data_IF_785226266664
#
_entry.id   IF_785226266664
#
_cell.length_a   1.000
_cell.length_b   1.000
_cell.length_c   1.000
_cell.angle_alpha   90.00
_cell.angle_beta   90.00
_cell.angle_gamma   90.00
#
_symmetry.space_group_name_H-M   'P 1'
#
loop_
_entity.id
_entity.type
_entity.pdbx_description
1 polymer ?
#
# COMPACT_ATOMS: atom_id res chain seq x y z
N UNK A 1 22.68 23.89 22.64
CA UNK A 1 21.63 23.29 23.58
C UNK A 1 20.71 22.50 22.71
N UNK A 2 20.22 21.27 22.14
CA UNK A 2 19.10 20.85 21.33
C UNK A 2 18.05 20.46 22.30
N UNK A 3 17.16 21.70 22.71
CA UNK A 3 15.91 20.90 23.32
C UNK A 3 15.04 20.11 22.91
N UNK A 4 15.14 18.68 23.51
CA UNK A 4 14.08 17.79 23.25
C UNK A 4 13.02 17.79 24.33
N UNK A 5 12.23 17.56 23.28
CA UNK A 5 10.50 17.25 23.60
C UNK A 5 10.26 15.79 24.29
N UNK A 6 9.19 15.74 25.12
CA UNK A 6 8.99 14.50 26.05
C UNK A 6 7.01 14.24 25.83
N UNK A 7 7.03 12.86 25.47
CA UNK A 7 5.16 13.41 25.48
C UNK A 7 4.20 14.00 26.47
N UNK A 8 3.69 14.75 25.78
CA UNK A 8 2.76 15.46 26.96
C UNK A 8 1.36 14.63 27.30
N UNK A 9 0.86 14.51 28.64
CA UNK A 9 -0.03 14.14 29.03
C UNK A 9 -1.63 14.48 28.07
N UNK A 10 -1.13 16.41 28.02
CA UNK A 10 -2.41 16.89 26.91
C UNK A 10 -1.69 17.94 26.01
N UNK A 11 -2.41 18.05 24.49
CA UNK A 11 -1.91 19.30 23.49
C UNK A 11 -0.70 18.68 22.84
N UNK A 12 -0.22 19.47 21.64
CA UNK A 12 0.42 19.53 20.53
C UNK A 12 1.52 20.23 20.75
N UNK A 13 2.28 20.60 21.36
CA UNK A 13 3.54 21.47 21.10
C UNK A 13 4.42 21.02 19.83
N UNK A 14 4.79 21.85 19.71
CA UNK A 14 5.90 21.55 18.47
C UNK A 14 7.16 20.52 18.30
N UNK A 15 7.16 19.58 17.56
CA UNK A 15 7.52 17.93 18.02
C UNK A 15 9.16 18.24 17.39
N UNK A 16 9.81 18.87 17.88
CA UNK A 16 11.43 18.57 17.22
C UNK A 16 12.29 17.89 17.96
N UNK A 17 12.57 17.20 17.37
CA UNK A 17 13.37 15.92 18.75
C UNK A 17 12.37 15.45 19.67
N UNK A 18 11.15 14.48 19.28
CA UNK A 18 10.22 14.10 20.47
C UNK A 18 10.61 12.66 20.45
N UNK A 19 10.97 12.29 22.12
CA UNK A 19 11.41 10.76 22.73
C UNK A 19 9.87 10.63 22.83
N UNK A 20 9.28 9.27 22.52
CA UNK A 20 7.82 8.61 22.24
C UNK A 20 8.42 6.93 22.60
N UNK A 21 8.88 7.03 23.22
CA UNK A 21 9.57 5.70 23.71
C UNK A 21 8.05 5.14 24.78
N UNK A 22 7.75 6.12 25.64
CA UNK A 22 6.75 5.63 26.45
C UNK A 22 5.25 5.21 25.50
N UNK A 23 4.85 5.81 24.85
CA UNK A 23 3.51 5.63 23.90
C UNK A 23 3.82 4.29 23.40
N UNK A 24 5.34 4.05 22.77
CA UNK A 24 4.95 2.99 21.75
C UNK A 24 5.38 1.48 22.50
N UNK A 25 6.12 1.69 24.14
CA UNK A 25 6.00 0.76 25.06
C UNK A 25 4.80 0.55 25.70
N UNK A 26 3.82 1.05 25.14
CA UNK A 26 2.29 1.24 26.15
C UNK A 26 1.61 -0.52 26.08
N UNK A 27 0.25 -0.82 26.65
CA UNK A 27 -0.10 -2.12 26.33
C UNK A 27 -0.93 -2.20 25.11
N UNK A 28 -0.92 -0.77 24.19
CA UNK A 28 -1.62 -1.39 22.70
C UNK A 28 -0.81 -1.88 22.12
N UNK A 29 0.39 -1.05 22.14
CA UNK A 29 1.74 -1.80 21.06
C UNK A 29 2.20 -3.14 21.85
N UNK A 30 1.97 -3.76 22.74
CA UNK A 30 2.79 -4.86 23.31
C UNK A 30 2.38 -6.29 22.98
N UNK A 31 1.55 -6.17 21.64
CA UNK A 31 1.47 -7.31 20.72
C UNK A 31 2.04 -6.87 19.25
N UNK A 32 1.86 -5.56 19.24
CA UNK A 32 2.75 -4.99 18.06
C UNK A 32 4.34 -5.33 17.49
N UNK A 33 5.14 -5.16 19.39
CA UNK A 33 6.50 -5.35 19.00
C UNK A 33 6.93 -6.40 18.65
N UNK A 34 6.12 -7.26 18.79
CA UNK A 34 6.64 -8.87 18.27
C UNK A 34 6.60 -8.96 16.84
N UNK A 35 5.40 -8.01 15.86
CA UNK A 35 5.66 -8.19 14.22
C UNK A 35 6.78 -7.87 13.89
N UNK A 36 7.77 -8.49 13.33
CA UNK A 36 8.67 -7.96 12.33
C UNK A 36 10.06 -8.18 13.43
N UNK A 37 9.86 -9.12 13.89
CA UNK A 37 10.90 -9.41 14.94
C UNK A 37 12.08 -10.73 14.41
N UNK A 38 11.41 -11.21 12.93
CA UNK A 38 12.45 -12.13 11.68
C UNK A 38 13.84 -11.02 11.23
N UNK A 39 14.69 -11.20 11.58
CA UNK A 39 15.49 -10.25 11.17
C UNK A 39 15.56 -10.90 9.66
N UNK A 40 14.82 -10.23 8.82
CA UNK A 40 15.25 -10.39 7.09
C UNK A 40 16.74 -9.79 7.07
N UNK A 41 17.09 -11.46 6.23
CA UNK A 41 19.00 -11.72 6.47
C UNK A 41 19.35 -10.35 5.46
N UNK A 42 20.88 -10.52 4.91
CA UNK A 42 21.69 -9.46 4.33
C UNK A 42 20.50 -9.51 2.90
N UNK A 43 20.54 -7.95 1.98
CA UNK A 43 20.11 -7.77 1.37
C UNK A 43 20.85 -8.67 0.29
N UNK A 44 20.34 -8.86 -0.95
CA UNK A 44 20.73 -10.13 -1.83
C UNK A 44 21.04 -8.98 -3.11
N UNK A 45 21.89 -8.87 -4.32
CA UNK A 45 22.00 -8.01 -5.15
C UNK A 45 20.80 -8.62 -6.51
N UNK A 46 20.42 -7.44 -6.68
CA UNK A 46 19.37 -7.78 -7.82
C UNK A 46 20.04 -8.18 -9.72
N UNK A 47 19.63 -9.18 -10.19
CA UNK A 47 19.99 -9.41 -10.87
C UNK A 47 20.14 -8.51 -12.25
N UNK A 48 21.27 -8.71 -12.54
CA UNK A 48 20.87 -7.03 -13.95
C UNK A 48 20.45 -7.93 -14.84
N UNK A 49 20.25 -8.50 -15.62
CA UNK A 49 19.62 -8.93 -16.40
C UNK A 49 18.05 -9.31 -15.99
N UNK A 50 17.63 -9.11 -15.47
CA UNK A 50 16.15 -8.79 -14.61
C UNK A 50 15.71 -7.03 -14.41
N UNK A 51 16.25 -6.25 -14.65
CA UNK A 51 16.74 -4.83 -14.58
C UNK A 51 15.78 -4.36 -15.68
N UNK A 52 14.53 -3.48 -15.62
CA UNK A 52 13.82 -2.86 -16.49
C UNK A 52 13.38 -3.81 -17.59
N UNK A 53 12.80 -5.18 -17.11
CA UNK A 53 12.21 -6.54 -17.52
C UNK A 53 10.68 -6.63 -17.89
N UNK A 54 9.83 -6.70 -18.40
CA UNK A 54 8.61 -7.26 -18.15
C UNK A 54 8.85 -8.79 -17.96
N UNK A 55 8.16 -9.59 -17.21
CA UNK A 55 8.58 -10.94 -17.19
C UNK A 55 7.30 -11.94 -17.11
N UNK A 56 6.89 -12.42 -18.52
CA UNK A 56 5.54 -13.54 -18.47
C UNK A 56 5.71 -14.47 -17.89
N UNK A 57 5.45 -14.32 -16.68
CA UNK A 57 4.66 -15.45 -15.56
C UNK A 57 3.62 -14.36 -14.57
N UNK A 58 3.49 -15.78 -13.45
CA UNK A 58 2.36 -15.85 -12.42
C UNK A 58 3.26 -15.24 -10.92
N UNK A 59 2.52 -13.98 -10.83
CA UNK A 59 3.42 -13.29 -9.74
C UNK A 59 3.32 -14.66 -8.58
N UNK A 60 2.68 -15.07 -8.39
CA UNK A 60 2.45 -16.38 -7.46
C UNK A 60 3.61 -17.00 -7.22
N UNK A 61 4.46 -17.11 -8.40
CA UNK A 61 6.14 -17.91 -8.50
C UNK A 61 6.84 -16.68 -8.74
N UNK A 62 7.75 -16.29 -7.87
CA UNK A 62 8.74 -14.95 -8.12
C UNK A 62 9.95 -15.83 -8.20
N UNK A 63 10.34 -17.04 -8.28
CA UNK A 63 11.97 -17.87 -7.96
C UNK A 63 12.61 -17.13 -9.01
N UNK A 64 12.80 -16.53 -10.03
CA UNK A 64 13.47 -16.22 -11.05
C UNK A 64 14.15 -14.93 -9.82
N UNK A 65 13.55 -13.98 -9.18
CA UNK A 65 13.95 -13.19 -8.14
C UNK A 65 14.40 -13.48 -6.91
N UNK A 66 15.64 -13.27 -6.76
CA UNK A 66 16.40 -13.63 -5.12
C UNK A 66 15.71 -12.79 -4.09
N UNK A 67 15.59 -13.87 -2.96
CA UNK A 67 15.19 -13.46 -1.67
C UNK A 67 15.96 -12.11 -1.28
N UNK A 68 14.81 -11.02 -0.62
CA UNK A 68 15.78 -10.02 -0.39
C UNK A 68 16.77 -9.32 -1.31
N UNK A 69 16.11 -8.63 -2.69
CA UNK A 69 16.96 -7.84 -3.68
C UNK A 69 16.15 -6.88 -4.00
N UNK A 70 15.07 -6.34 -3.60
CA UNK A 70 14.18 -5.70 -4.03
C UNK A 70 13.63 -4.20 -3.20
N UNK A 71 13.46 -3.08 -3.83
CA UNK A 71 13.15 -1.99 -2.89
C UNK A 71 11.98 -1.65 -2.67
N UNK A 72 11.46 -2.10 -3.70
CA UNK A 72 9.79 -0.92 -3.80
C UNK A 72 9.13 -1.94 -4.55
N UNK A 73 7.82 -2.12 -4.09
CA UNK A 73 6.99 -2.98 -4.72
C UNK A 73 5.74 -1.94 -5.10
N UNK A 74 5.39 -1.65 -5.73
CA UNK A 74 3.93 -1.05 -6.71
C UNK A 74 3.03 -1.74 -6.99
N UNK A 75 1.69 -1.95 -6.62
CA UNK A 75 0.55 -2.59 -7.62
C UNK A 75 -0.79 -2.46 -7.47
N UNK A 76 -1.60 -2.74 -7.77
CA UNK A 76 -2.85 -2.40 -7.93
C UNK A 76 -3.50 -4.24 -8.32
N UNK A 77 -4.07 -5.07 -7.65
CA UNK A 77 -4.71 -6.24 -7.68
C UNK A 77 -5.45 -6.09 -8.87
N UNK A 78 -5.15 -7.54 -9.72
CA UNK A 78 -6.45 -7.94 -10.80
C UNK A 78 -8.02 -7.85 -10.01
N UNK A 79 -8.72 -6.92 -9.78
CA UNK A 79 -10.01 -7.51 -9.02
C UNK A 79 -10.78 -8.48 -9.10
N UNK A 80 -10.71 -9.33 -10.71
CA UNK A 80 -11.23 -10.41 -10.39
C UNK A 80 -13.00 -10.34 -10.94
N UNK A 81 -12.83 -9.13 -11.72
CA UNK A 81 -14.44 -8.53 -11.70
C UNK A 81 -14.76 -8.75 -13.04
N UNK A 82 -14.41 -10.04 -13.96
CA UNK A 82 -14.99 -10.20 -15.15
C UNK A 82 -14.31 -9.48 -16.16
N UNK A 83 -13.46 -8.49 -15.96
CA UNK A 83 -12.30 -7.79 -16.95
C UNK A 83 -11.84 -8.89 -18.43
N UNK A 84 -11.51 -8.79 -19.14
CA UNK A 84 -11.43 -10.13 -20.50
C UNK A 84 -10.25 -10.51 -19.86
N UNK A 85 -9.33 -10.55 -18.63
CA UNK A 85 -7.88 -11.41 -18.84
C UNK A 85 -8.66 -11.99 -16.53
N UNK A 86 -9.62 -11.88 -16.16
CA UNK A 86 -9.90 -12.37 -15.00
C UNK A 86 -10.24 -13.70 -14.96
N UNK A 87 -10.20 -14.17 -13.94
CA UNK A 87 -10.98 -15.88 -14.23
C UNK A 87 -11.85 -15.40 -13.62
N UNK A 88 -13.07 -16.68 -13.25
CA UNK A 88 -14.10 -16.73 -12.44
C UNK A 88 -13.92 -17.48 -11.26
N UNK A 89 -12.62 -16.58 -10.18
CA UNK A 89 -12.59 -17.05 -8.49
C UNK A 89 -13.70 -16.63 -8.08
N UNK A 90 -13.61 -17.20 -6.93
CA UNK A 90 -14.51 -17.05 -5.65
C UNK A 90 -13.64 -16.39 -4.71
N UNK A 91 -14.25 -14.76 -3.83
CA UNK A 91 -13.63 -14.10 -3.13
C UNK A 91 -12.57 -14.99 -2.14
N UNK A 92 -12.69 -16.29 -1.99
CA UNK A 92 -12.02 -17.10 -1.15
C UNK A 92 -10.44 -17.13 -2.12
N UNK A 93 -10.36 -18.39 -2.84
CA UNK A 93 -9.51 -18.50 -4.19
C UNK A 93 -8.95 -16.88 -4.61
N UNK A 94 -9.72 -16.04 -4.67
CA UNK A 94 -9.02 -14.34 -5.11
C UNK A 94 -7.75 -13.60 -4.02
N UNK A 95 -8.50 -14.26 -2.62
CA UNK A 95 -7.88 -13.65 -1.71
C UNK A 95 -6.86 -14.64 -1.16
N UNK A 96 -6.75 -15.49 -1.81
CA UNK A 96 -5.60 -17.28 -1.85
C UNK A 96 -4.34 -16.38 -2.73
N UNK A 97 -4.88 -16.44 -4.06
CA UNK A 97 -3.88 -15.80 -4.79
C UNK A 97 -3.24 -14.46 -4.04
N UNK A 98 -3.90 -13.48 -3.92
CA UNK A 98 -3.34 -12.52 -2.92
C UNK A 98 -2.36 -12.77 -2.14
N UNK A 99 -3.13 -13.70 -1.17
CA UNK A 99 -1.42 -13.85 -0.23
C UNK A 99 -0.86 -14.51 -0.59
N UNK A 100 -0.19 -15.54 -1.85
CA UNK A 100 0.53 -16.21 -2.21
C UNK A 100 1.55 -15.08 -3.25
N UNK A 101 0.40 -14.13 -4.04
CA UNK A 101 1.95 -13.10 -4.65
C UNK A 101 2.16 -12.20 -3.06
N UNK A 102 1.64 -11.81 -2.67
CA UNK A 102 2.23 -10.77 -1.56
C UNK A 102 3.16 -11.76 -0.74
N UNK A 103 3.24 -13.10 -0.37
CA UNK A 103 4.31 -14.09 0.41
C UNK A 103 5.30 -13.47 -0.53
N UNK A 104 5.38 -14.22 -1.61
CA UNK A 104 6.29 -13.95 -2.68
C UNK A 104 7.05 -12.76 -2.82
N UNK A 105 6.06 -11.31 -2.80
CA UNK A 105 6.61 -9.86 -2.79
C UNK A 105 7.43 -9.94 -1.23
N UNK A 106 6.95 -10.56 -0.16
CA UNK A 106 7.61 -10.40 1.22
C UNK A 106 9.05 -10.92 1.02
N UNK A 107 9.00 -12.49 0.31
CA UNK A 107 10.10 -12.84 0.26
C UNK A 107 11.23 -12.29 -0.67
N UNK A 108 11.23 -11.50 -1.74
CA UNK A 108 11.68 -10.50 -2.52
C UNK A 108 12.15 -9.73 -2.24
N UNK A 109 11.39 -8.80 -1.21
CA UNK A 109 11.71 -7.35 -0.65
C UNK A 109 12.96 -6.96 0.25
N UNK A 110 13.66 -6.14 0.35
CA UNK A 110 14.81 -6.20 1.17
C UNK A 110 14.39 -5.66 2.93
N UNK A 111 14.95 -5.60 3.60
CA UNK A 111 14.74 -5.49 4.86
C UNK A 111 14.67 -3.63 5.05
N UNK A 112 13.42 -3.43 5.11
CA UNK A 112 13.23 -1.71 5.30
C UNK A 112 12.92 -1.41 3.86
N UNK A 113 12.24 -2.54 3.00
CA UNK A 113 11.65 -2.19 1.52
C UNK A 113 10.52 -1.87 1.71
N UNK A 114 9.74 -1.43 1.03
CA UNK A 114 7.85 -1.24 1.01
C UNK A 114 7.30 -1.69 -0.21
N UNK A 115 6.13 -2.30 0.54
CA UNK A 115 5.11 -2.32 -0.71
C UNK A 115 4.04 -1.53 -0.51
N UNK A 116 3.48 -0.84 -1.80
CA UNK A 116 2.47 -0.51 -1.59
C UNK A 116 1.19 -0.86 -2.83
N UNK A 117 -0.23 -0.86 -2.14
CA UNK A 117 -0.61 -1.85 -2.83
C UNK A 117 -2.48 -0.49 -3.01
N UNK A 118 -2.30 -0.15 -3.90
CA UNK A 118 -3.68 0.50 -4.69
C UNK A 118 -4.94 -0.26 -4.94
N UNK A 119 -5.53 -0.18 -3.84
CA UNK A 119 -6.81 -1.06 -3.47
C UNK A 119 -8.42 0.21 -4.05
N UNK A 120 -8.89 -0.68 -4.41
CA UNK A 120 -10.85 -0.08 -4.80
C UNK A 120 -11.68 -1.04 -4.02
N UNK A 121 -12.39 -0.69 -3.34
CA UNK A 121 -13.47 -1.87 -2.96
C UNK A 121 -14.52 -2.11 -4.07
N UNK A 122 -14.60 -2.98 -3.57
CA UNK A 122 -15.86 -3.96 -5.02
C UNK A 122 -17.23 -4.08 -4.85
N UNK A 123 -18.13 -4.31 -5.09
CA UNK A 123 -19.61 -4.20 -5.41
C UNK A 123 -20.60 -3.30 -4.67
N UNK A 124 -22.10 -3.17 -5.10
CA UNK A 124 -22.05 -2.39 -3.77
C UNK A 124 -23.50 -3.15 -2.95
N UNK A 125 -24.06 -4.42 -3.66
CA UNK A 125 -24.57 -5.37 -2.89
C UNK A 125 -24.14 -6.86 -2.95
N UNK A 126 -23.49 -7.58 -2.09
CA UNK A 126 -23.15 -6.75 -0.55
C UNK A 126 -21.85 -5.60 -1.06
N UNK A 127 -20.97 -5.05 -0.39
CA UNK A 127 -19.81 -4.17 -0.47
C UNK A 127 -19.15 -5.62 0.25
N UNK A 128 -18.07 -5.10 -0.24
CA UNK A 128 -17.13 -6.07 -0.22
C UNK A 128 -15.14 -4.80 -0.05
N UNK A 129 -14.91 -4.78 1.24
CA UNK A 129 -13.92 -3.86 1.71
C UNK A 129 -12.92 -4.46 1.19
N UNK A 130 -11.96 -4.52 0.54
CA UNK A 130 -10.69 -5.44 0.07
C UNK A 130 -9.56 -4.68 1.25
N UNK A 131 -9.10 -3.66 1.32
CA UNK A 131 -8.78 -3.12 2.44
C UNK A 131 -9.11 -4.08 3.70
N UNK A 132 -10.16 -4.03 4.43
CA UNK A 132 -10.25 -4.96 5.67
C UNK A 132 -9.79 -6.34 5.33
N UNK A 133 -9.73 -7.21 4.39
CA UNK A 133 -8.79 -8.32 3.58
C UNK A 133 -7.80 -8.57 3.61
N UNK A 134 -6.94 -7.32 2.52
CA UNK A 134 -5.59 -7.16 2.83
C UNK A 134 -5.06 -7.07 3.86
N UNK A 135 -5.35 -5.74 4.54
CA UNK A 135 -4.53 -5.45 5.42
C UNK A 135 -4.00 -6.16 6.89
N UNK A 136 -4.91 -7.26 7.41
CA UNK A 136 -4.43 -8.16 8.04
C UNK A 136 -3.77 -9.30 7.49
N UNK A 137 -4.07 -9.59 6.39
CA UNK A 137 -2.98 -10.64 5.12
C UNK A 137 -1.47 -9.87 5.01
N UNK A 138 -1.35 -8.66 5.06
CA UNK A 138 -0.16 -8.42 5.09
C UNK A 138 0.85 -8.47 6.10
N UNK A 139 -0.24 -8.32 7.29
CA UNK A 139 0.40 -8.17 8.80
C UNK A 139 0.59 -9.72 8.77
N UNK A 140 0.02 -10.30 8.46
CA UNK A 140 0.55 -12.33 9.14
C UNK A 140 1.41 -12.24 7.66
N UNK A 141 1.39 -12.31 6.80
CA UNK A 141 2.56 -12.69 6.26
C UNK A 141 4.02 -11.91 6.76
N UNK A 142 3.64 -11.15 7.53
CA UNK A 142 5.07 -10.44 8.38
C UNK A 142 5.40 -8.99 8.14
N UNK A 143 4.37 -8.29 7.01
CA UNK A 143 4.67 -7.08 6.75
C UNK A 143 4.26 -6.01 7.90
N UNK A 144 5.01 -5.10 8.55
CA UNK A 144 4.73 -4.12 9.16
C UNK A 144 3.77 -2.88 8.45
N UNK A 145 2.77 -2.37 9.02
CA UNK A 145 1.83 -1.33 8.09
C UNK A 145 2.19 -0.11 8.89
N UNK A 146 2.50 0.49 8.04
CA UNK A 146 3.21 2.25 7.71
C UNK A 146 2.41 3.07 7.77
N UNK A 147 1.14 2.84 6.96
CA UNK A 147 -0.28 3.65 6.88
C UNK A 147 -1.16 3.71 5.91
N UNK A 148 -2.27 4.58 5.73
CA UNK A 148 -3.13 4.27 4.44
C UNK A 148 -3.06 5.42 4.37
N UNK A 149 -2.97 5.83 2.53
CA UNK A 149 -3.10 7.29 1.75
C UNK A 149 -4.70 6.91 0.96
N UNK A 150 -5.50 8.12 1.08
CA UNK A 150 -6.63 7.78 0.35
C UNK A 150 -6.53 8.83 -0.43
N UNK A 151 -6.68 8.05 -1.82
CA UNK A 151 -6.55 8.88 -3.22
C UNK A 151 -7.91 9.21 -3.91
N UNK A 152 -8.31 10.19 -3.31
CA UNK A 152 -9.08 11.34 -3.91
C UNK A 152 -9.14 11.77 -5.25
N UNK A 153 -10.08 11.00 -6.30
CA UNK A 153 -10.22 11.17 -6.99
C UNK A 153 -10.68 12.45 -8.31
N UNK A 154 -10.76 13.44 -7.55
CA UNK A 154 -11.03 14.88 -7.31
C UNK A 154 -12.72 14.38 -7.96
N UNK A 155 -13.19 16.08 -8.45
CA UNK A 155 -14.56 16.26 -8.48
C UNK A 155 -15.45 15.47 -9.44
N UNK A 156 -14.85 14.64 -10.32
CA UNK A 156 -15.34 13.92 -11.54
C UNK A 156 -15.48 12.49 -11.18
N UNK A 157 -14.80 12.31 -9.58
CA UNK A 157 -14.88 10.74 -9.54
C UNK A 157 -16.65 11.09 -8.66
N UNK A 158 -17.13 9.71 -9.07
CA UNK A 158 -18.67 9.27 -8.28
C UNK A 158 -19.90 9.74 -8.88
N UNK A 159 -19.72 10.10 -10.30
CA UNK A 159 -20.89 10.74 -11.32
C UNK A 159 -21.60 10.17 -11.80
N UNK A 160 -21.65 8.24 -11.12
CA UNK A 160 -22.62 7.58 -11.38
C UNK A 160 -23.50 7.14 -10.58
N UNK A 161 -24.80 8.13 -10.44
CA UNK A 161 -25.64 7.87 -9.68
C UNK A 161 -26.77 6.19 -9.96
N UNK A 162 -26.60 5.74 -9.03
CA UNK A 162 -27.24 4.43 -8.73
C UNK A 162 -28.78 5.05 -8.55
N UNK A 163 -29.42 5.79 -9.95
CA UNK A 163 -30.63 5.97 -9.76
C UNK A 163 -31.78 4.88 -9.19
N UNK A 164 -31.50 4.21 -8.92
CA UNK A 164 -32.84 3.49 -8.38
C UNK A 164 -33.54 3.53 -7.17
N UNK A 165 -32.68 4.40 -6.34
CA UNK A 165 -32.82 4.83 -4.99
C UNK A 165 -32.81 6.44 -4.91
N UNK A 166 -33.11 7.37 -6.66
CA UNK A 166 -32.74 8.90 -6.47
C UNK A 166 -33.42 9.46 -5.37
N UNK A 167 -33.36 10.69 -4.58
CA UNK A 167 -34.31 11.09 -3.44
C UNK A 167 -35.01 9.84 -2.38
N UNK A 168 -34.74 8.80 -2.26
CA UNK A 168 -35.35 7.86 -1.83
C UNK A 168 -34.68 7.17 -0.47
N UNK A 169 -34.71 7.47 0.84
CA UNK A 169 -34.76 7.01 2.21
C UNK A 169 -34.42 5.25 1.99
N UNK A 170 -35.32 4.49 0.79
CA UNK A 170 -35.34 2.84 1.25
C UNK A 170 -34.06 2.50 0.73
N UNK A 171 -33.15 3.09 0.26
CA UNK A 171 -31.29 2.37 0.02
C UNK A 171 -30.42 3.44 -0.54
N UNK A 172 -30.12 4.51 0.15
CA UNK A 172 -29.14 5.51 -0.09
C UNK A 172 -27.36 4.22 -0.25
N UNK A 173 -27.36 4.49 -1.59
CA UNK A 173 -25.89 4.19 -1.55
C UNK A 173 -24.58 5.25 -1.66
N UNK A 174 -23.62 4.84 -1.30
CA UNK A 174 -22.23 5.26 -1.27
C UNK A 174 -21.66 5.46 -2.76
N UNK A 175 -21.25 6.26 -2.85
CA UNK A 175 -20.40 6.66 -3.94
C UNK A 175 -18.55 7.04 -3.84
N UNK A 176 -17.95 6.29 -4.22
CA UNK A 176 -16.40 6.19 -4.03
C UNK A 176 -15.92 6.65 -4.70
N UNK A 177 -15.77 7.87 -4.29
CA UNK A 177 -14.79 9.01 -4.91
C UNK A 177 -13.12 8.92 -4.25
N UNK A 178 -12.87 7.74 -3.77
CA UNK A 178 -11.61 7.39 -3.24
C UNK A 178 -10.94 5.98 -3.69
N UNK A 179 -10.21 5.77 -3.85
CA UNK A 179 -9.32 4.22 -3.83
C UNK A 179 -8.32 4.55 -2.18
N UNK A 180 -7.65 3.42 -1.77
CA UNK A 180 -7.24 3.48 -0.77
C UNK A 180 -5.47 2.50 -1.20
N UNK A 181 -4.21 3.76 -0.94
CA UNK A 181 -3.05 2.70 -0.85
C UNK A 181 -2.07 2.53 0.35
N UNK A 182 -2.74 1.42 0.69
CA UNK A 182 -2.54 0.83 1.53
C UNK A 182 -0.33 0.22 0.85
N UNK A 183 0.23 1.15 2.79
CA UNK A 183 1.58 1.01 2.52
C UNK A 183 2.11 0.05 3.47
N UNK A 184 3.37 -0.49 3.69
CA UNK A 184 3.96 -1.33 4.22
C UNK A 184 5.20 -1.52 4.14
N UNK A 185 5.76 -2.06 5.31
CA UNK A 185 7.22 -2.08 5.35
C UNK A 185 7.88 -3.47 5.75
N UNK A 186 8.35 -3.87 5.03
CA UNK A 186 9.42 -5.51 5.48
C UNK A 186 10.60 -5.51 7.02
N UNK A 187 9.81 -5.62 8.21
CA UNK A 187 10.74 -5.79 9.04
C UNK A 187 10.85 -4.56 10.34
N UNK A 188 11.60 -3.32 8.97
CA UNK A 188 11.50 -2.38 9.92
C UNK A 188 11.28 -1.31 9.20
N UNK A 189 10.37 -0.28 9.83
CA UNK A 189 10.41 0.92 9.23
C UNK A 189 11.62 1.79 8.84
N UNK A 190 13.12 1.64 8.96
CA UNK A 190 14.21 2.07 8.51
C UNK A 190 14.65 1.30 7.83
N UNK A 191 15.30 1.69 6.39
CA UNK A 191 16.27 1.10 5.94
C UNK A 191 17.53 1.96 6.30
N UNK A 192 18.82 0.94 6.09
CA UNK A 192 20.09 1.67 6.67
C UNK A 192 20.38 2.33 4.89
N UNK A 193 21.54 2.88 5.56
CA UNK A 193 22.11 3.92 4.60
C UNK A 193 23.27 3.32 4.18
N UNK A 194 23.17 2.55 2.60
CA UNK A 194 24.85 1.76 2.19
C UNK A 194 25.12 3.45 2.21
N UNK A 195 26.75 2.76 2.11
CA UNK A 195 27.64 3.42 1.96
C UNK A 195 27.55 4.68 0.83
N UNK A 196 26.67 4.58 -0.60
CA UNK A 196 26.26 5.60 -1.58
C UNK A 196 25.48 5.90 -1.70
N UNK A 197 24.19 5.54 -0.94
CA UNK A 197 23.05 6.16 -0.56
C UNK A 197 22.79 7.91 -0.30
N UNK A 198 22.40 8.21 -1.58
CA UNK A 198 22.04 10.15 -1.20
C UNK A 198 20.69 9.83 -1.27
N UNK A 199 19.75 10.52 -0.84
CA UNK A 199 18.51 10.83 -0.91
C UNK A 199 17.88 11.99 -1.79
N UNK A 200 17.29 11.58 -2.60
CA UNK A 200 16.96 12.92 -4.01
C UNK A 200 15.73 13.26 -3.61
N UNK A 201 14.72 12.78 -2.83
CA UNK A 201 13.47 13.81 -2.61
C UNK A 201 13.69 15.23 -2.23
N UNK A 202 13.16 16.16 -2.99
CA UNK A 202 12.77 17.39 -2.66
C UNK A 202 11.90 17.61 -1.75
N UNK A 203 12.15 19.28 -0.72
CA UNK A 203 11.39 19.58 0.04
C UNK A 203 10.12 19.30 0.32
N UNK A 204 9.41 19.73 -0.91
CA UNK A 204 8.20 20.19 -1.52
C UNK A 204 7.64 19.29 -1.67
N UNK A 205 8.18 18.00 -2.15
CA UNK A 205 7.70 16.67 -2.58
C UNK A 205 7.49 15.66 -0.85
N UNK A 206 8.66 16.13 -0.31
CA UNK A 206 8.39 15.64 1.07
C UNK A 206 6.87 16.01 1.78
N UNK A 207 7.01 17.29 1.68
CA UNK A 207 5.93 18.12 2.75
C UNK A 207 4.40 17.25 1.89
N UNK A 208 4.44 17.27 0.75
CA UNK A 208 3.36 16.61 0.05
C UNK A 208 2.85 15.21 0.00
N UNK A 209 3.86 14.41 -0.26
CA UNK A 209 4.14 13.16 -0.23
C UNK A 209 3.72 11.93 1.14
N UNK A 210 3.98 13.11 2.13
CA UNK A 210 4.02 12.86 3.33
C UNK A 210 2.47 12.52 3.98
N UNK A 211 1.45 13.30 3.25
CA UNK A 211 -0.03 13.17 3.47
C UNK A 211 -0.31 12.49 3.10
N UNK A 212 -1.82 11.77 4.24
CA UNK A 212 -2.24 10.73 3.87
C UNK A 212 -3.58 10.63 3.09
N UNK A 213 -3.65 11.99 2.00
CA UNK A 213 -4.72 12.33 1.27
C UNK A 213 -4.01 13.08 0.75
N UNK A 214 -4.39 12.61 -0.91
CA UNK A 214 -3.60 12.61 -2.22
C UNK A 214 -4.59 13.12 -2.66
N UNK A 215 -4.53 14.03 -3.97
CA UNK A 215 -5.96 14.75 -5.03
C UNK A 215 -5.40 14.66 -5.90
N UNK A 216 -5.67 13.65 -7.10
CA UNK A 216 -5.70 13.47 -8.10
C UNK A 216 -6.31 12.89 -9.12
N UNK A 217 -6.24 13.42 -10.50
CA UNK A 217 -7.28 13.12 -11.39
C UNK A 217 -7.27 11.91 -11.91
N UNK A 218 -7.82 10.66 -12.39
CA UNK A 218 -8.11 9.41 -12.85
C UNK A 218 -7.48 9.59 -14.31
N UNK A 219 -6.97 8.40 -14.71
CA UNK A 219 -6.47 8.40 -16.52
C UNK A 219 -7.96 8.06 -16.98
N UNK A 220 -7.96 7.95 -18.52
CA UNK A 220 -8.98 7.16 -19.05
C UNK A 220 -8.71 6.19 -19.46
N UNK A 221 -9.47 5.32 -19.15
CA UNK A 221 -9.26 3.81 -20.05
C UNK A 221 -9.14 3.26 -21.05
N UNK A 222 -10.05 4.44 -22.07
CA UNK A 222 -10.30 4.59 -23.35
C UNK A 222 -8.87 5.38 -24.34
N UNK A 223 -8.25 5.85 -23.57
CA UNK A 223 -7.07 6.57 -24.24
C UNK A 223 -5.71 6.15 -23.71
N UNK A 224 -5.79 5.57 -22.76
CA UNK A 224 -4.99 4.71 -22.34
C UNK A 224 -4.46 3.59 -22.80
N UNK A 225 -5.82 2.57 -23.82
CA UNK A 225 -6.08 1.38 -24.07
C UNK A 225 -6.36 0.26 -22.85
N UNK A 226 -6.28 0.53 -21.29
CA UNK A 226 -5.77 -0.18 -20.52
C UNK A 226 -7.42 -0.11 -19.72
N UNK A 227 -7.81 -0.98 -19.26
CA UNK A 227 -9.80 -1.31 -18.40
C UNK A 227 -8.87 -0.57 -17.19
N UNK A 228 -7.72 -0.60 -16.30
CA UNK A 228 -7.53 -0.34 -15.14
C UNK A 228 -6.93 0.50 -14.98
N UNK A 229 -6.55 1.90 -15.45
CA UNK A 229 -5.34 2.76 -15.46
C UNK A 229 -5.31 3.71 -14.23
N UNK A 230 -4.03 3.89 -13.66
CA UNK A 230 -4.32 5.50 -12.69
C UNK A 230 -3.09 6.06 -12.92
N UNK A 231 -3.00 6.92 -12.76
CA UNK A 231 -2.28 7.79 -13.73
C UNK A 231 -0.50 7.69 -13.19
N UNK A 232 0.52 8.63 -14.35
CA UNK A 232 1.81 8.04 -14.16
C UNK A 232 2.43 8.73 -12.70
N UNK A 233 1.74 9.75 -12.47
CA UNK A 233 1.71 10.54 -11.25
C UNK A 233 1.91 9.68 -9.96
N UNK A 234 0.62 8.70 -9.86
CA UNK A 234 0.44 7.87 -8.89
C UNK A 234 1.71 7.11 -7.57
N UNK A 235 2.78 6.43 -8.98
CA UNK A 235 3.84 5.35 -8.66
C UNK A 235 4.88 6.48 -8.67
N UNK A 236 5.12 7.45 -9.32
CA UNK A 236 6.42 8.43 -9.06
C UNK A 236 6.92 8.85 -7.85
#
# INVERSE_FOLDING_TARGET
>A
MTKTSKTSSFGTESRISHDSSSYYNSRLYAKLSSFGKEVAGKDNFFPQGLKDKIILASAENMEMIPKNSLHLMVTSPPYNVSKEYDKDLSLSEYLDMLHRVFSESYRVLVKGGRACINIANLGRKPYIPLSDYISPMMQEIGFLMRGEIIWHKGAGAGVSMAWGSWKSASNPVLRDVHEYILVFSKGSFKRGKGENSKSTIKKEDFMAWTKSVWEMKTESAKRVGHPAPFPVELPY
#
